data_IF_239088941124
#
_entry.id   IF_239088941124
#
_cell.length_a   1.000
_cell.length_b   1.000
_cell.length_c   1.000
_cell.angle_alpha   90.00
_cell.angle_beta   90.00
_cell.angle_gamma   90.00
#
_symmetry.space_group_name_H-M   'P 1'
#
loop_
_entity.id
_entity.type
_entity.pdbx_description
1 polymer ?
#
# COMPACT_ATOMS: atom_id res chain seq x y z
N UNK A 1 -0.99 5.57 -13.61
CA UNK A 1 -0.09 4.70 -14.33
C UNK A 1 0.46 4.06 -13.14
N UNK A 2 -0.30 2.50 -12.79
CA UNK A 2 0.26 1.78 -11.71
C UNK A 2 1.46 0.79 -12.10
N UNK A 3 1.98 0.29 -11.28
CA UNK A 3 3.09 -0.98 -11.22
C UNK A 3 2.40 -1.76 -9.99
N UNK A 4 2.21 -2.87 -10.96
CA UNK A 4 1.02 -4.41 -10.20
C UNK A 4 2.43 -5.32 -10.42
N UNK A 5 2.56 -6.28 -9.23
CA UNK A 5 3.37 -7.68 -9.18
C UNK A 5 2.56 -8.44 -9.04
N UNK A 6 2.12 -9.81 -9.26
CA UNK A 6 1.95 -11.16 -8.71
C UNK A 6 3.06 -11.67 -8.13
N UNK A 7 1.90 -12.37 -6.74
CA UNK A 7 3.00 -13.08 -5.67
C UNK A 7 2.57 -14.27 -5.80
N UNK A 8 2.66 -15.45 -5.35
CA UNK A 8 2.37 -17.27 -5.55
C UNK A 8 2.34 -17.53 -3.83
N UNK A 9 2.41 -16.26 -3.05
CA UNK A 9 1.69 -16.32 -1.68
C UNK A 9 0.59 -16.07 -1.57
N UNK A 10 0.13 -16.25 -0.29
CA UNK A 10 -1.54 -16.17 -0.13
C UNK A 10 -1.26 -14.58 1.08
N UNK A 11 -2.72 -13.93 0.48
CA UNK A 11 -2.70 -12.62 1.10
C UNK A 11 -2.17 -12.19 2.23
N UNK A 12 -2.24 -12.86 3.59
CA UNK A 12 -1.96 -12.74 4.81
C UNK A 12 -0.45 -12.82 4.61
N UNK A 13 0.59 -13.61 3.91
CA UNK A 13 1.72 -13.62 3.90
C UNK A 13 2.70 -12.97 3.71
N UNK A 14 1.78 -12.24 2.05
CA UNK A 14 1.87 -10.83 1.60
C UNK A 14 1.91 -9.88 1.66
N UNK A 15 0.94 -10.13 2.70
CA UNK A 15 0.76 -8.45 3.37
C UNK A 15 2.15 -8.40 4.75
N UNK A 16 2.18 -9.62 5.36
CA UNK A 16 3.10 -9.85 6.33
C UNK A 16 4.52 -9.16 5.90
N UNK A 17 4.91 -10.29 4.78
CA UNK A 17 6.27 -9.82 4.17
C UNK A 17 6.48 -8.62 3.47
N UNK A 18 5.38 -7.76 3.41
CA UNK A 18 5.75 -6.38 2.78
C UNK A 18 5.54 -5.37 3.97
N UNK A 19 5.00 -6.09 5.49
CA UNK A 19 5.27 -4.61 6.75
C UNK A 19 6.86 -5.17 6.91
N UNK A 20 7.46 -6.76 6.81
CA UNK A 20 8.66 -6.28 7.01
C UNK A 20 9.70 -6.02 5.88
N UNK A 21 9.40 -6.04 4.64
CA UNK A 21 10.46 -5.39 3.70
C UNK A 21 9.88 -4.34 3.59
N UNK A 22 9.44 -3.17 4.17
CA UNK A 22 9.17 -1.83 4.11
C UNK A 22 9.96 -1.62 5.30
N UNK A 23 10.17 -2.02 6.46
CA UNK A 23 10.92 -1.47 7.68
C UNK A 23 12.28 -2.06 6.85
N UNK A 24 12.47 -2.95 6.25
CA UNK A 24 14.17 -3.52 5.65
C UNK A 24 14.84 -2.41 4.91
N UNK A 25 13.91 -2.06 4.11
CA UNK A 25 14.12 -0.60 3.15
C UNK A 25 14.18 0.77 3.39
N UNK A 26 14.01 1.14 4.78
CA UNK A 26 14.18 2.37 5.71
C UNK A 26 13.04 3.12 5.73
N UNK A 27 11.83 2.66 5.48
CA UNK A 27 10.28 3.16 4.88
C UNK A 27 9.41 2.69 7.02
N UNK A 28 8.98 3.66 7.27
CA UNK A 28 8.05 3.26 8.17
C UNK A 28 6.50 2.76 7.79
N UNK A 29 5.84 1.85 7.79
CA UNK A 29 4.46 1.32 8.19
C UNK A 29 3.54 2.46 8.91
N UNK A 30 3.00 3.37 8.74
CA UNK A 30 2.19 4.43 9.00
C UNK A 30 1.03 3.89 9.83
N UNK A 31 0.28 3.23 8.61
CA UNK A 31 -1.35 2.35 9.10
C UNK A 31 -1.13 1.53 7.98
N UNK A 32 -2.26 0.66 8.37
CA UNK A 32 -2.73 -0.43 7.47
C UNK A 32 -4.28 -0.40 7.42
N UNK A 33 -5.02 -0.26 6.48
CA UNK A 33 -6.28 -0.07 6.43
C UNK A 33 -6.73 -1.27 5.73
N UNK A 34 -7.74 -2.20 6.50
CA UNK A 34 -8.27 -3.55 6.43
C UNK A 34 -9.85 -2.93 5.35
N UNK A 35 -9.31 -2.70 4.14
CA UNK A 35 -10.15 -2.50 3.12
C UNK A 35 -11.43 -3.08 3.00
N UNK A 36 -11.47 -4.96 2.92
CA UNK A 36 -12.01 -6.13 2.19
C UNK A 36 -12.91 -6.05 4.12
N UNK A 37 -12.24 -5.68 4.64
CA UNK A 37 -12.79 -6.02 6.39
C UNK A 37 -13.42 -5.15 6.86
N UNK A 38 -13.66 -3.60 6.44
CA UNK A 38 -14.29 -2.62 6.54
C UNK A 38 -15.52 -2.90 5.57
N UNK A 39 -15.44 -3.51 4.53
CA UNK A 39 -16.65 -3.05 3.01
C UNK A 39 -17.68 -4.21 4.09
N UNK A 40 -17.02 -5.77 4.16
CA UNK A 40 -17.67 -6.45 4.84
C UNK A 40 -18.28 -6.72 6.32
N UNK A 41 -17.90 -5.38 7.12
CA UNK A 41 -18.51 -5.31 8.51
C UNK A 41 -19.18 -3.68 8.25
N UNK A 42 -19.80 -3.45 6.99
CA UNK A 42 -20.31 -2.79 6.67
C UNK A 42 -22.14 -3.10 5.97
N UNK A 43 -22.01 -4.82 5.84
CA UNK A 43 -22.44 -5.38 5.15
C UNK A 43 -22.40 -5.31 3.47
N UNK A 44 -21.87 -4.57 2.96
CA UNK A 44 -21.27 -4.74 1.47
C UNK A 44 -20.48 -6.01 1.08
N UNK A 45 -21.30 -6.79 0.32
CA UNK A 45 -20.69 -7.56 -0.69
C UNK A 45 -19.35 -7.64 -1.36
N UNK A 46 -18.04 -7.97 -0.66
CA UNK A 46 -16.99 -8.19 -1.21
C UNK A 46 -16.26 -9.22 -1.43
N UNK A 47 -15.84 -9.94 -2.20
CA UNK A 47 -15.28 -11.41 -2.33
C UNK A 47 -13.87 -11.42 -2.08
N UNK A 48 -13.09 -10.10 -2.80
CA UNK A 48 -11.54 -10.47 -2.76
C UNK A 48 -10.89 -9.31 -1.14
N UNK A 49 -9.70 -10.35 -1.06
CA UNK A 49 -9.16 -9.64 0.25
C UNK A 49 -8.39 -8.11 -0.23
N UNK A 50 -8.52 -7.44 0.65
CA UNK A 50 -7.60 -6.03 0.44
C UNK A 50 -7.19 -5.30 1.23
N UNK A 51 -5.98 -5.12 1.49
CA UNK A 51 -4.71 -4.15 2.52
C UNK A 51 -4.14 -3.08 1.78
N UNK A 52 -4.53 -1.79 2.15
CA UNK A 52 -3.80 -0.49 1.96
C UNK A 52 -2.61 -0.50 3.03
N UNK A 53 -1.42 -0.27 2.25
CA UNK A 53 -0.14 -0.14 3.44
C UNK A 53 0.06 1.21 3.01
N UNK A 54 -0.16 2.34 4.19
CA UNK A 54 0.28 3.54 4.29
C UNK A 54 1.89 3.38 4.86
N UNK A 55 2.91 4.06 4.07
CA UNK A 55 4.48 4.07 4.37
C UNK A 55 5.06 4.87 3.66
N UNK A 56 6.01 5.52 4.94
CA UNK A 56 6.73 6.95 4.53
C UNK A 56 8.44 6.32 4.81
N UNK A 57 9.22 6.96 4.32
CA UNK A 57 10.35 7.23 4.46
C UNK A 57 10.82 8.81 4.67
N UNK A 58 11.20 9.37 6.23
CA UNK A 58 10.79 10.17 6.42
C UNK A 58 11.86 11.71 5.78
N UNK A 59 13.35 11.00 5.28
CA UNK A 59 13.98 11.49 4.41
C UNK A 59 13.59 12.25 2.78
N UNK A 60 12.94 10.79 2.19
CA UNK A 60 11.82 11.05 0.58
C UNK A 60 11.01 12.08 1.31
N UNK A 61 9.83 12.41 2.17
CA UNK A 61 9.08 13.03 2.23
C UNK A 61 9.26 14.18 2.38
N UNK A 62 10.32 14.71 3.80
CA UNK A 62 11.20 16.30 3.47
C UNK A 62 11.16 17.17 2.27
N UNK A 63 12.39 16.01 1.19
CA UNK A 63 12.63 16.33 0.10
C UNK A 63 11.28 16.62 -0.69
N UNK A 64 9.91 15.73 -0.84
CA UNK A 64 9.13 16.04 -1.48
C UNK A 64 8.22 17.36 -1.27
N UNK A 65 7.82 17.54 0.77
CA UNK A 65 7.30 18.64 0.83
C UNK A 65 8.14 19.82 1.04
N UNK A 66 9.49 20.02 0.72
CA UNK A 66 10.40 21.25 0.41
C UNK A 66 10.11 21.67 -1.17
N UNK A 67 9.97 20.24 -1.94
CA UNK A 67 9.82 21.31 -3.34
C UNK A 67 8.48 21.57 -3.76
N UNK A 68 7.56 21.00 -2.80
CA UNK A 68 6.03 21.56 -3.52
C UNK A 68 5.29 20.98 -1.89
N UNK A 69 4.65 21.64 -1.13
CA UNK A 69 3.99 21.27 -0.05
C UNK A 69 2.59 20.71 0.09
N UNK A 70 2.16 21.07 -1.48
CA UNK A 70 0.88 20.56 -1.51
C UNK A 70 0.95 19.15 -2.16
N UNK A 71 2.16 18.29 -2.48
CA UNK A 71 2.07 17.44 -2.84
C UNK A 71 1.93 16.31 -1.09
N UNK A 72 1.51 17.09 -0.28
CA UNK A 72 1.16 16.12 1.22
C UNK A 72 -0.04 15.69 0.67
N UNK A 73 -0.77 15.93 -0.13
CA UNK A 73 -2.16 15.23 -0.46
C UNK A 73 -1.58 13.99 -1.28
N UNK A 74 -0.78 13.47 -1.93
CA UNK A 74 -0.35 12.80 -1.99
C UNK A 74 0.28 12.12 -1.67
N UNK A 75 1.10 12.18 0.22
CA UNK A 75 1.53 11.25 1.05
C UNK A 75 0.73 10.72 2.01
N UNK A 76 1.13 9.50 2.91
CA UNK A 76 2.18 9.09 2.90
C UNK A 76 2.37 7.83 1.12
N UNK A 77 2.69 7.58 0.90
CA UNK A 77 3.11 6.66 -0.48
C UNK A 77 2.00 4.85 0.11
N UNK A 78 1.60 4.89 -0.65
CA UNK A 78 0.31 3.89 -0.53
C UNK A 78 0.91 2.37 -1.20
N UNK A 79 1.29 1.08 -0.70
CA UNK A 79 1.22 0.10 -1.23
C UNK A 79 -0.04 -1.00 -1.56
N UNK A 80 -1.04 -1.40 -1.91
CA UNK A 80 -1.90 -2.31 -1.90
C UNK A 80 -1.23 -3.67 -2.11
N UNK A 81 -2.03 -4.32 -1.02
CA UNK A 81 -2.13 -5.89 -1.17
C UNK A 81 -3.77 -6.71 -1.42
N UNK A 82 -4.07 -7.17 -2.64
CA UNK A 82 -4.92 -7.27 -2.95
C UNK A 82 -4.88 -8.58 -3.62
N UNK A 83 -6.15 -9.42 -3.37
CA UNK A 83 -6.96 -10.35 -4.31
C UNK A 83 -7.76 -10.14 -5.45
N UNK A 84 -7.49 -10.65 -6.74
CA UNK A 84 -8.12 -10.36 -7.70
C UNK A 84 -8.32 -11.72 -8.31
N UNK A 85 -9.57 -12.32 -8.75
CA UNK A 85 -9.76 -13.54 -9.85
C UNK A 85 -8.72 -14.91 -8.95
N UNK A 86 -8.86 -14.83 -7.36
CA UNK A 86 -7.74 -15.67 -6.59
C UNK A 86 -6.19 -15.42 -6.77
N UNK A 87 -5.52 -14.67 -7.56
CA UNK A 87 -4.64 -14.14 -7.80
C UNK A 87 -4.24 -13.04 -6.23
N UNK A 88 -3.25 -13.44 -5.55
CA UNK A 88 -2.79 -12.42 -4.76
C UNK A 88 -1.66 -11.67 -6.11
N UNK A 89 -1.64 -9.49 -5.64
CA UNK A 89 -1.24 -9.00 -6.44
C UNK A 89 -1.02 -7.99 -5.31
N UNK A 90 0.45 -7.38 -5.42
CA UNK A 90 0.60 -6.07 -4.73
C UNK A 90 0.65 -5.04 -5.81
N UNK A 91 0.50 -3.63 -5.35
CA UNK A 91 0.11 -2.77 -6.67
C UNK A 91 0.33 -1.33 -5.47
N UNK A 92 0.93 -0.51 -6.48
CA UNK A 92 0.38 1.11 -6.26
C UNK A 92 0.69 2.12 -7.24
N UNK A 93 0.19 3.32 -7.64
CA UNK A 93 0.10 4.46 -8.10
C UNK A 93 1.83 4.92 -7.99
N UNK A 94 2.37 4.50 -9.23
CA UNK A 94 3.30 5.22 -9.55
C UNK A 94 3.69 6.73 -9.54
N UNK A 95 4.87 6.97 -8.06
CA UNK A 95 4.61 8.23 -8.28
C UNK A 95 4.92 9.17 -9.24
N UNK A 96 4.86 10.69 -9.21
CA UNK A 96 5.53 11.50 -10.26
C UNK A 96 7.38 11.56 -10.48
N UNK A 97 7.62 11.36 -11.27
CA UNK A 97 9.28 11.91 -11.36
C UNK A 97 9.42 12.91 -10.84
N UNK A 98 10.12 13.11 -9.73
CA UNK A 98 9.91 14.77 -9.28
C UNK A 98 11.92 15.03 -10.26
#
# INVERSE_FOLDING_TARGET
MYFIVQSDKTFEQAASDLDAAVKRNGFGVLHVHDLGATLRSKGIEFAEQCKVFEVCNPAQAAKVLSADMRLNMALPCRISVYTEQGQTRLGLITPVKM
#
